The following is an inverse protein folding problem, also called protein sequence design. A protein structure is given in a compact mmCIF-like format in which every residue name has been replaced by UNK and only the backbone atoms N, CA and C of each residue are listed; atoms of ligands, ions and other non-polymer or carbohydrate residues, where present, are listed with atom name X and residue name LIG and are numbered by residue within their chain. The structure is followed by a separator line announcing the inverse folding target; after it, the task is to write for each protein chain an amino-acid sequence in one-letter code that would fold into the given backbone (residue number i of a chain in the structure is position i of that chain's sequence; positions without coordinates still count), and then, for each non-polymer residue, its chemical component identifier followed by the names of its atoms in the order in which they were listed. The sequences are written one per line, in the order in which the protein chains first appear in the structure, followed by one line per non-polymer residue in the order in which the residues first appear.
data_IF_048671747306
#
_entry.id   IF_048671747306
#
_cell.length_a   1.000
_cell.length_b   1.000
_cell.length_c   1.000
_cell.angle_alpha   90.00
_cell.angle_beta   90.00
_cell.angle_gamma   90.00
#
_symmetry.space_group_name_H-M   'P 1'
#
loop_
_entity.id
_entity.type
_entity.pdbx_description
1 polymer ?
#
# COMPACT_ATOMS: atom_id res chain seq x y z
N UNK A 1 -15.86 -11.95 -15.69
CA UNK A 1 -15.70 -10.35 -14.84
C UNK A 1 -14.38 -10.69 -14.33
N UNK A 2 -13.33 -10.56 -14.90
CA UNK A 2 -11.90 -10.36 -13.84
C UNK A 2 -11.09 -9.49 -14.48
N UNK A 3 -10.81 -7.76 -13.65
CA UNK A 3 -10.04 -7.08 -13.99
C UNK A 3 -9.81 -6.51 -12.60
N UNK A 4 -9.11 -7.24 -11.77
CA UNK A 4 -8.30 -6.88 -10.96
C UNK A 4 -7.02 -7.97 -11.94
N UNK A 5 -6.39 -7.15 -12.48
CA UNK A 5 -4.87 -7.92 -12.76
C UNK A 5 -4.52 -7.50 -11.14
N UNK A 6 -4.25 -9.11 -11.04
CA UNK A 6 -3.06 -9.35 -9.29
C UNK A 6 -2.08 -9.29 -9.96
N UNK A 7 -1.49 -7.83 -9.49
CA UNK A 7 -0.10 -7.18 -9.58
C UNK A 7 0.43 -8.40 -9.00
N UNK A 8 1.43 -9.14 -10.18
CA UNK A 8 2.00 -10.31 -9.75
C UNK A 8 3.41 -10.20 -8.84
N UNK A 9 3.35 -9.13 -8.01
CA UNK A 9 4.58 -8.83 -7.41
C UNK A 9 5.45 -9.37 -6.62
N UNK A 10 4.65 -10.37 -6.12
CA UNK A 10 5.47 -11.92 -5.48
C UNK A 10 6.22 -12.46 -5.78
N UNK A 11 6.21 -12.62 -7.81
CA UNK A 11 6.99 -13.24 -8.17
C UNK A 11 8.04 -12.61 -8.28
N UNK A 12 8.07 -11.11 -8.83
CA UNK A 12 9.83 -10.05 -8.97
C UNK A 12 10.44 -10.53 -7.76
N UNK A 13 10.94 -11.48 -7.78
CA UNK A 13 11.98 -11.59 -6.51
C UNK A 13 13.05 -10.84 -6.73
N UNK A 14 13.08 -9.81 -7.74
CA UNK A 14 14.37 -8.60 -7.69
C UNK A 14 13.73 -7.21 -7.45
N UNK A 15 12.49 -7.20 -7.24
CA UNK A 15 12.05 -6.08 -6.73
C UNK A 15 12.51 -5.49 -5.63
N UNK A 16 13.04 -4.99 -5.20
CA UNK A 16 14.13 -4.19 -4.11
C UNK A 16 13.15 -2.77 -3.64
N UNK A 17 12.64 -2.00 -4.81
CA UNK A 17 11.88 -0.55 -4.63
C UNK A 17 10.26 -0.84 -4.99
N UNK A 18 9.38 -0.17 -4.72
CA UNK A 18 8.03 -0.14 -4.96
C UNK A 18 7.42 1.70 -4.64
N UNK A 19 7.38 1.67 -6.04
CA UNK A 19 6.76 3.68 -5.68
C UNK A 19 5.10 3.44 -6.05
N UNK A 20 4.54 3.52 -5.60
CA UNK A 20 3.05 3.57 -6.08
C UNK A 20 2.15 5.41 -5.66
N UNK A 21 1.98 5.76 -6.50
CA UNK A 21 1.31 7.35 -6.99
C UNK A 21 -0.06 7.37 -7.42
N UNK A 22 -0.73 7.76 -6.69
CA UNK A 22 -2.15 7.95 -6.59
C UNK A 22 -2.79 9.39 -7.15
N UNK A 23 -3.89 9.50 -7.87
CA UNK A 23 -4.28 10.66 -8.59
C UNK A 23 -4.98 11.52 -7.51
N UNK A 24 -4.67 12.77 -7.19
CA UNK A 24 -5.45 13.46 -6.43
C UNK A 24 -6.61 14.12 -6.08
N UNK A 25 -7.72 13.53 -7.58
CA UNK A 25 -8.61 13.82 -7.98
C UNK A 25 -9.61 12.42 -7.66
N UNK A 26 -9.28 11.63 -6.86
CA UNK A 26 -9.79 10.01 -6.10
C UNK A 26 -10.77 10.34 -5.64
N UNK A 27 -12.28 9.78 -5.70
CA UNK A 27 -13.55 9.97 -4.63
C UNK A 27 -13.02 8.83 -3.61
N UNK A 28 -14.29 8.85 -2.52
CA UNK A 28 -14.46 7.81 -2.04
C UNK A 28 -14.49 6.64 -2.10
N UNK A 29 -15.25 6.03 -3.21
CA UNK A 29 -15.05 4.74 -4.01
C UNK A 29 -13.97 4.36 -4.72
N UNK A 30 -13.25 5.57 -5.66
CA UNK A 30 -11.92 5.22 -5.56
C UNK A 30 -10.73 4.81 -4.62
N UNK A 31 -11.01 5.42 -3.39
CA UNK A 31 -10.36 5.27 -2.07
C UNK A 31 -10.48 3.70 -1.40
N UNK A 32 -11.51 3.37 -1.10
CA UNK A 32 -11.99 1.93 -1.29
C UNK A 32 -11.24 0.94 -2.17
N UNK A 33 -11.72 1.16 -3.27
CA UNK A 33 -10.83 0.31 -4.75
C UNK A 33 -9.46 0.43 -4.28
N UNK A 34 -9.17 1.19 -4.03
CA UNK A 34 -7.52 1.62 -4.21
C UNK A 34 -6.75 0.97 -2.68
N UNK A 35 -7.61 1.15 -1.33
CA UNK A 35 -7.47 -0.18 -0.26
C UNK A 35 -7.19 -1.36 -0.64
N UNK A 36 -8.42 -2.19 -1.31
CA UNK A 36 -8.53 -2.80 -1.57
C UNK A 36 -7.34 -3.72 -2.34
N UNK A 37 -7.13 -2.78 -3.37
CA UNK A 37 -5.55 -3.28 -3.89
C UNK A 37 -4.45 -2.87 -3.76
N UNK A 38 -4.52 -2.54 -2.75
CA UNK A 38 -2.91 -2.54 -1.49
C UNK A 38 -2.87 -3.52 -0.76
N UNK A 39 -4.35 -3.80 -0.03
CA UNK A 39 -4.18 -5.21 0.75
C UNK A 39 -3.67 -6.51 0.23
N UNK A 40 -4.42 -6.35 -0.99
CA UNK A 40 -3.86 -7.82 -2.47
C UNK A 40 -2.35 -7.50 -2.72
N UNK A 41 -1.82 -6.27 -2.48
CA UNK A 41 -0.71 -6.00 -3.35
C UNK A 41 0.93 -6.94 -2.90
N UNK A 42 0.03 -7.25 -2.04
CA UNK A 42 1.83 -8.18 -1.03
C UNK A 42 2.74 -8.61 -2.43
N UNK A 43 3.93 -7.38 -2.26
CA UNK A 43 4.57 -7.70 -2.44
C UNK A 43 6.05 -9.09 -2.02
N UNK A 44 6.82 -9.27 -2.88
CA UNK A 44 7.95 -10.50 -2.34
C UNK A 44 8.75 -9.81 -1.12
N UNK A 45 9.35 -10.73 -0.28
CA UNK A 45 9.98 -10.49 0.74
C UNK A 45 11.51 -9.55 1.09
N UNK A 46 11.22 -9.49 -0.11
CA UNK A 46 13.10 -8.84 -0.66
C UNK A 46 12.85 -7.17 -1.42
N UNK A 47 11.37 -6.21 -1.36
CA UNK A 47 10.82 -5.66 -1.21
C UNK A 47 11.83 -4.56 0.23
N UNK A 48 12.64 -4.16 -0.31
CA UNK A 48 13.54 -2.86 0.88
C UNK A 48 12.83 -1.46 1.20
N UNK A 49 12.55 -0.74 -0.13
CA UNK A 49 11.92 0.40 0.13
C UNK A 49 10.54 0.73 -0.53
N UNK A 50 9.99 1.49 0.06
CA UNK A 50 8.30 1.55 -0.11
C UNK A 50 8.40 3.10 -0.62
N UNK A 51 7.72 4.01 -1.57
CA UNK A 51 6.92 4.84 -1.39
C UNK A 51 5.96 4.85 -1.85
N UNK A 52 4.80 5.74 -0.96
CA UNK A 52 3.62 5.98 -1.56
C UNK A 52 3.37 7.30 -1.29
N UNK A 53 2.97 7.74 -2.72
CA UNK A 53 2.21 9.40 -3.28
C UNK A 53 0.97 9.08 -3.04
N UNK A 54 0.40 9.97 -2.58
CA UNK A 54 -1.13 10.52 -2.69
C UNK A 54 -1.97 9.88 -2.44
N UNK A 55 -1.97 8.78 -1.64
CA UNK A 55 -2.49 7.35 -1.29
C UNK A 55 -3.87 7.88 -0.58
N UNK A 56 -5.16 7.25 -1.59
CA UNK A 56 -6.88 8.09 -0.71
C UNK A 56 -7.63 7.56 0.24
N UNK A 57 -6.90 6.45 1.07
CA UNK A 57 -7.02 5.63 1.87
C UNK A 57 -6.86 5.81 3.20
N UNK A 58 -7.33 5.23 4.14
CA UNK A 58 -7.27 5.33 5.36
C UNK A 58 -6.74 4.78 6.29
N UNK A 59 -6.20 3.73 5.87
CA UNK A 59 -5.75 2.41 6.29
C UNK A 59 -4.27 2.25 5.59
N UNK A 60 -3.30 1.74 5.58
CA UNK A 60 -2.03 1.13 5.16
C UNK A 60 -2.08 -0.70 5.61
N UNK A 61 -1.87 -1.50 4.80
CA UNK A 61 -2.35 -3.11 4.89
C UNK A 61 -1.31 -3.62 6.08
N UNK A 62 -2.05 -4.77 6.38
CA UNK A 62 -0.98 -5.53 7.33
C UNK A 62 0.20 -6.22 6.91
N UNK A 63 0.39 -6.29 5.47
CA UNK A 63 1.77 -6.98 5.42
C UNK A 63 2.88 -5.80 5.29
N UNK A 64 2.42 -4.55 5.51
CA UNK A 64 3.41 -3.29 5.63
C UNK A 64 4.19 -3.52 6.80
N UNK A 65 3.07 -3.82 7.65
CA UNK A 65 3.64 -4.04 9.16
C UNK A 65 4.71 -5.40 9.20
N UNK A 66 4.23 -6.52 8.89
CA UNK A 66 4.74 -7.69 8.65
C UNK A 66 5.84 -7.79 7.53
N UNK A 67 6.07 -6.52 7.03
CA UNK A 67 7.28 -6.66 5.86
C UNK A 67 8.85 -6.48 6.35
N UNK A 68 9.23 -7.93 6.59
CA UNK A 68 10.79 -7.88 7.78
C UNK A 68 11.84 -7.03 6.75
N UNK A 69 11.88 -7.08 5.44
CA UNK A 69 13.18 -6.79 4.62
C UNK A 69 12.89 -5.02 4.20
N UNK A 70 11.45 -4.80 4.90
CA UNK A 70 11.39 -3.27 4.23
C UNK A 70 12.38 -2.13 5.53
N UNK A 71 13.48 -1.34 4.79
CA UNK A 71 14.41 -0.37 4.99
C UNK A 71 13.67 0.76 5.22
N UNK A 72 13.17 1.30 4.26
CA UNK A 72 12.67 2.63 3.93
C UNK A 72 11.44 2.67 3.61
N UNK A 73 10.89 3.45 4.38
CA UNK A 73 8.87 3.91 4.38
C UNK A 73 9.17 5.43 3.69
N UNK A 74 8.44 6.08 3.03
CA UNK A 74 7.93 7.19 2.56
C UNK A 74 6.55 7.19 2.21
N UNK A 75 5.96 7.84 2.99
CA UNK A 75 4.61 8.59 2.96
C UNK A 75 4.44 10.04 2.85
N UNK A 76 4.25 10.38 1.17
CA UNK A 76 4.04 11.88 0.79
C UNK A 76 2.59 12.06 0.28
N UNK A 77 1.90 13.33 0.77
CA UNK A 77 0.86 13.76 0.28
C UNK A 77 -0.27 12.60 0.71
N UNK A 78 -0.29 11.99 1.89
CA UNK A 78 -1.44 10.90 2.28
C UNK A 78 -1.93 11.35 3.57
N UNK A 79 -2.56 12.07 3.34
CA UNK A 79 -3.55 13.42 4.03
C UNK A 79 -4.70 12.28 4.82
N UNK A 80 -5.56 11.20 4.20
CA UNK A 80 -6.64 11.05 4.86
C UNK A 80 -6.01 9.26 6.20
N UNK A 81 -4.79 9.44 6.36
CA UNK A 81 -4.33 8.41 6.53
C UNK A 81 -4.15 8.46 8.25
N UNK A 82 -4.89 7.54 9.16
CA UNK A 82 -5.08 7.42 10.14
C UNK A 82 -4.16 6.62 11.18
N UNK A 83 -3.52 6.72 11.87
CA UNK A 83 -3.30 5.73 13.36
C UNK A 83 -4.45 5.28 13.79
N UNK A 84 -4.87 4.16 13.97
CA UNK A 84 -5.51 3.64 14.96
C UNK A 84 -5.20 3.41 16.05
N UNK A 85 -5.58 4.30 16.72
CA UNK A 85 -5.49 3.98 18.24
C UNK A 85 -6.04 2.70 18.89
N UNK A 86 -4.99 1.88 19.28
CA UNK A 86 -5.44 0.62 19.59
C UNK A 86 -6.23 1.05 21.05
N UNK A 87 -7.71 1.45 21.33
CA UNK A 87 -8.31 1.46 22.40
C UNK A 87 -8.70 -0.24 22.85
N UNK A 88 -7.36 -0.59 23.47
CA UNK A 88 -8.03 -1.73 24.60
C UNK A 88 -8.86 -1.15 25.72
N UNK A 89 -10.34 -1.18 25.16
CA UNK A 89 -11.22 -0.88 26.25
C UNK A 89 -11.28 -2.68 26.99
#
# INVERSE_FOLDING_TARGET
MNEVAEAELENKKDLHRLALIFREDMNESDAEKMEGVLKNLQPHENLEELAIEGYPGLQLPHWLITASNLVTLDLSKCKKLRISQNSNL
#
